data_IF_339681274302
#
_entry.id   IF_339681274302
#
_cell.length_a   1.000
_cell.length_b   1.000
_cell.length_c   1.000
_cell.angle_alpha   90.00
_cell.angle_beta   90.00
_cell.angle_gamma   90.00
#
_symmetry.space_group_name_H-M   'P 1'
#
loop_
_entity.id
_entity.type
_entity.pdbx_description
1 polymer ?
#
# COMPACT_ATOMS: atom_id res chain seq x y z
N UNK A 1 -36.07 -40.15 -18.68
CA UNK A 1 -37.59 -39.85 -17.95
C UNK A 1 -36.61 -40.57 -16.58
N UNK A 2 -36.14 -39.81 -15.44
CA UNK A 2 -36.87 -38.95 -14.73
C UNK A 2 -37.10 -39.42 -13.31
N UNK A 3 -36.76 -39.49 -12.06
CA UNK A 3 -36.72 -38.57 -11.01
C UNK A 3 -35.34 -38.15 -9.91
N UNK A 4 -35.06 -37.13 -9.95
CA UNK A 4 -35.12 -36.47 -8.78
C UNK A 4 -34.12 -37.51 -7.37
N UNK A 5 -32.56 -36.78 -7.04
CA UNK A 5 -31.88 -36.49 -5.82
C UNK A 5 -32.68 -35.03 -4.96
N UNK A 6 -33.32 -35.94 -4.31
CA UNK A 6 -34.07 -35.61 -2.95
C UNK A 6 -32.87 -35.26 -1.86
N UNK A 7 -32.02 -34.92 -1.89
CA UNK A 7 -31.62 -34.57 -0.12
C UNK A 7 -31.02 -33.67 -0.15
N UNK A 8 -32.11 -32.48 0.06
CA UNK A 8 -32.07 -31.25 0.76
C UNK A 8 -32.25 -31.01 1.63
N UNK A 9 -30.63 -31.21 2.34
CA UNK A 9 -30.20 -31.22 3.56
C UNK A 9 -29.21 -30.28 3.98
N UNK A 10 -29.60 -29.72 4.35
CA UNK A 10 -28.73 -28.77 5.46
C UNK A 10 -27.57 -27.31 5.14
N UNK A 11 -28.17 -26.47 4.71
CA UNK A 11 -27.66 -24.86 5.22
C UNK A 11 -27.11 -24.80 6.54
N UNK A 12 -27.53 -25.64 7.14
CA UNK A 12 -27.20 -25.70 8.83
C UNK A 12 -25.75 -25.74 9.19
N UNK A 13 -25.36 -26.74 8.78
CA UNK A 13 -23.70 -27.01 9.00
C UNK A 13 -22.81 -25.99 8.72
N UNK A 14 -23.53 -24.59 8.50
CA UNK A 14 -22.03 -23.44 8.61
C UNK A 14 -22.63 -22.35 9.50
N UNK A 15 -23.82 -22.54 10.20
CA UNK A 15 -24.23 -22.14 11.05
C UNK A 15 -23.48 -22.29 12.49
N UNK A 16 -23.22 -23.83 12.76
CA UNK A 16 -23.65 -24.05 13.80
C UNK A 16 -21.74 -24.55 14.32
N UNK A 17 -20.80 -24.18 13.17
CA UNK A 17 -19.48 -24.07 12.91
C UNK A 17 -19.11 -22.60 13.41
N UNK A 18 -20.10 -21.25 13.35
CA UNK A 18 -19.83 -20.45 13.33
C UNK A 18 -20.12 -19.97 14.82
N UNK A 19 -20.78 -20.75 15.59
CA UNK A 19 -21.15 -20.55 17.20
C UNK A 19 -19.76 -21.06 17.66
N UNK A 20 -18.81 -22.22 17.46
CA UNK A 20 -17.59 -22.53 17.86
C UNK A 20 -16.64 -21.11 17.32
N UNK A 21 -16.77 -20.52 16.35
CA UNK A 21 -15.50 -19.30 16.06
C UNK A 21 -15.59 -18.13 17.20
N UNK A 22 -14.50 -17.59 18.12
CA UNK A 22 -14.08 -16.92 18.61
C UNK A 22 -14.08 -15.49 17.67
N UNK A 23 -15.16 -14.40 17.83
CA UNK A 23 -14.83 -12.99 16.75
C UNK A 23 -13.64 -12.54 17.18
N UNK A 24 -12.67 -12.37 15.75
CA UNK A 24 -11.31 -12.00 16.15
C UNK A 24 -11.30 -10.74 15.48
N UNK A 25 -11.29 -9.67 15.90
CA UNK A 25 -11.58 -8.30 15.68
C UNK A 25 -10.33 -7.50 15.74
N UNK A 26 -9.76 -6.79 14.30
CA UNK A 26 -8.32 -5.87 14.91
C UNK A 26 -8.89 -4.58 14.48
N UNK A 27 -8.61 -3.38 15.31
CA UNK A 27 -8.57 -2.08 14.65
C UNK A 27 -6.82 -1.89 14.09
N UNK A 28 -6.87 -2.18 12.94
CA UNK A 28 -5.97 -1.75 12.28
C UNK A 28 -5.36 -0.25 12.56
N UNK A 29 -6.11 0.89 12.43
CA UNK A 29 -5.85 2.00 12.88
C UNK A 29 -5.76 1.96 14.37
N UNK A 30 -5.61 1.30 15.46
CA UNK A 30 -4.90 1.77 16.30
C UNK A 30 -3.08 0.85 16.38
N UNK A 31 -3.61 -0.12 15.63
CA UNK A 31 -2.60 -1.08 15.16
C UNK A 31 -1.42 -0.60 14.86
N UNK A 32 -1.80 0.44 13.92
CA UNK A 32 -0.77 1.26 12.95
C UNK A 32 -0.44 2.00 13.35
N UNK A 33 -1.04 3.24 14.33
CA UNK A 33 -0.51 3.92 15.30
C UNK A 33 0.41 3.97 15.92
N UNK A 34 0.64 2.82 16.75
CA UNK A 34 1.71 1.65 17.94
C UNK A 34 2.65 1.57 17.01
N UNK A 35 2.60 0.88 15.79
CA UNK A 35 3.90 0.62 15.00
C UNK A 35 4.26 1.81 14.87
N UNK A 36 3.67 2.75 14.38
CA UNK A 36 4.22 3.80 13.96
C UNK A 36 5.19 4.84 15.09
N UNK A 37 4.33 4.97 16.65
CA UNK A 37 4.98 5.31 17.81
C UNK A 37 6.47 4.57 17.76
N UNK A 38 6.59 2.86 18.12
CA UNK A 38 7.33 2.34 18.23
C UNK A 38 8.71 2.41 16.80
N UNK A 39 8.51 2.40 16.05
CA UNK A 39 9.32 3.03 14.50
C UNK A 39 9.92 4.02 14.92
N UNK A 40 9.07 4.97 15.57
CA UNK A 40 9.94 6.56 15.77
C UNK A 40 10.76 6.96 17.35
N UNK A 41 10.22 5.86 17.90
CA UNK A 41 11.16 6.05 19.23
C UNK A 41 12.02 4.90 19.02
N UNK A 42 12.41 4.09 18.02
CA UNK A 42 13.72 3.13 17.44
C UNK A 42 14.60 4.05 16.61
N UNK A 43 14.19 5.36 15.97
CA UNK A 43 15.06 6.17 15.66
C UNK A 43 15.79 7.05 16.37
N UNK A 44 15.15 7.46 17.49
CA UNK A 44 15.96 7.93 18.47
C UNK A 44 15.52 9.36 18.48
N UNK A 45 16.01 9.53 19.70
CA UNK A 45 15.58 11.65 19.82
C UNK A 45 16.53 12.36 18.68
N UNK A 46 17.41 11.78 18.36
CA UNK A 46 18.37 13.01 17.40
C UNK A 46 17.86 12.82 16.22
N UNK A 47 16.61 11.85 15.89
CA UNK A 47 16.37 11.52 14.23
C UNK A 47 15.83 13.19 13.95
N UNK A 48 16.34 13.91 13.03
CA UNK A 48 15.20 15.05 12.39
C UNK A 48 14.22 14.25 11.24
N UNK A 49 13.26 14.42 11.06
CA UNK A 49 12.64 14.09 9.96
C UNK A 49 12.23 14.80 8.85
N UNK A 50 12.69 16.15 9.18
CA UNK A 50 12.73 17.04 8.35
C UNK A 50 13.82 17.19 7.52
N UNK A 51 14.99 16.80 7.84
CA UNK A 51 16.16 16.58 7.39
C UNK A 51 16.11 15.00 6.24
N UNK A 52 15.46 14.22 6.94
CA UNK A 52 15.14 13.14 6.59
C UNK A 52 14.43 13.34 5.04
N UNK A 53 13.15 13.70 5.36
CA UNK A 53 12.32 13.81 4.16
C UNK A 53 13.20 14.60 2.78
N UNK A 54 13.94 15.83 3.35
CA UNK A 54 14.96 16.90 2.07
C UNK A 54 15.86 16.12 1.52
N UNK A 55 16.40 15.21 2.59
CA UNK A 55 17.35 13.93 1.55
C UNK A 55 16.90 12.61 0.75
N UNK A 56 15.29 12.49 1.03
CA UNK A 56 14.38 12.05 0.29
C UNK A 56 13.88 12.64 -1.21
N UNK A 57 13.80 14.01 -1.21
CA UNK A 57 13.57 14.71 -1.82
C UNK A 57 15.03 15.15 -2.89
N UNK A 58 15.88 15.40 -2.65
CA UNK A 58 17.37 15.27 -3.05
C UNK A 58 17.93 14.07 -3.34
N UNK A 59 17.66 12.89 -3.59
CA UNK A 59 17.33 11.43 -3.68
C UNK A 59 16.68 11.62 -5.35
N UNK A 60 15.21 11.73 -4.77
CA UNK A 60 14.55 11.76 -5.87
C UNK A 60 14.77 12.21 -7.31
N UNK A 61 15.64 13.83 -7.27
CA UNK A 61 15.75 14.59 -7.89
C UNK A 61 16.82 13.69 -8.71
N UNK A 62 17.91 13.08 -8.07
CA UNK A 62 18.78 12.01 -8.94
C UNK A 62 17.99 11.19 -9.60
N UNK A 63 17.03 10.48 -9.74
CA UNK A 63 16.31 8.85 -10.05
C UNK A 63 16.54 9.22 -11.97
N UNK A 64 16.30 10.50 -12.51
CA UNK A 64 16.26 10.79 -13.96
C UNK A 64 17.27 11.65 -14.21
N UNK A 65 18.21 12.06 -13.07
CA UNK A 65 19.03 13.53 -13.53
C UNK A 65 20.19 12.62 -14.47
N UNK A 66 20.57 13.14 -15.41
CA UNK A 66 22.38 13.17 -15.91
C UNK A 66 21.83 11.67 -17.27
N UNK A 67 20.66 12.04 -17.88
CA UNK A 67 20.22 11.26 -18.87
C UNK A 67 20.92 11.44 -20.24
N UNK A 68 21.71 10.68 -21.18
CA UNK A 68 21.24 10.65 -22.15
C UNK A 68 20.29 11.22 -23.08
N UNK A 69 20.35 11.18 -24.53
CA UNK A 69 19.57 11.64 -25.57
C UNK A 69 18.40 10.80 -26.00
N UNK A 70 18.71 9.44 -25.89
CA UNK A 70 17.89 8.49 -26.16
C UNK A 70 17.06 7.80 -24.87
N UNK A 71 17.79 7.79 -23.18
CA UNK A 71 16.67 7.79 -22.33
C UNK A 71 16.22 8.55 -22.40
N UNK A 72 16.66 10.54 -22.34
CA UNK A 72 15.90 11.13 -22.25
C UNK A 72 14.16 10.85 -23.14
N UNK A 73 14.24 10.45 -24.38
CA UNK A 73 13.31 10.49 -25.10
C UNK A 73 12.73 9.09 -24.58
N UNK A 74 13.02 7.96 -23.92
CA UNK A 74 12.62 7.03 -23.19
C UNK A 74 11.58 7.27 -22.12
N UNK A 75 12.54 8.52 -21.10
CA UNK A 75 11.52 8.67 -20.04
C UNK A 75 10.36 9.32 -20.14
N UNK A 76 10.84 10.44 -21.24
CA UNK A 76 9.38 11.30 -21.92
C UNK A 76 8.35 10.54 -22.32
N UNK A 77 8.82 9.57 -23.04
CA UNK A 77 7.78 8.39 -23.63
C UNK A 77 6.54 7.85 -22.26
N UNK A 78 7.63 7.51 -21.49
CA UNK A 78 6.93 6.94 -19.94
C UNK A 78 6.10 7.57 -18.94
N UNK A 79 6.02 9.07 -19.20
CA UNK A 79 6.08 10.48 -18.30
C UNK A 79 4.50 10.46 -19.20
N UNK A 80 4.61 10.50 -20.66
CA UNK A 80 3.42 10.83 -21.22
C UNK A 80 2.02 10.15 -21.25
N UNK A 81 2.83 8.28 -20.64
CA UNK A 81 2.06 7.18 -20.92
C UNK A 81 1.42 7.23 -19.50
N UNK A 82 2.06 7.73 -18.64
CA UNK A 82 1.87 7.46 -17.04
C UNK A 82 2.21 6.84 -16.47
N UNK A 83 3.14 5.83 -17.18
CA UNK A 83 4.09 4.93 -15.94
C UNK A 83 4.51 5.87 -15.39
N UNK A 84 5.67 6.80 -15.51
CA UNK A 84 6.45 7.47 -14.47
C UNK A 84 5.85 8.74 -13.88
N UNK A 85 6.35 9.04 -12.86
CA UNK A 85 6.22 10.70 -12.46
C UNK A 85 7.13 11.49 -13.52
N UNK A 86 5.84 12.34 -13.75
CA UNK A 86 6.69 13.88 -14.66
C UNK A 86 7.18 14.93 -13.72
N UNK A 87 8.06 15.10 -14.16
CA UNK A 87 8.95 16.57 -13.04
C UNK A 87 7.94 17.75 -12.46
N UNK A 88 6.45 17.66 -11.89
CA UNK A 88 5.85 18.29 -11.58
C UNK A 88 5.65 17.88 -9.73
N UNK A 89 5.03 18.50 -9.30
CA UNK A 89 4.33 17.84 -8.12
C UNK A 89 3.70 16.56 -8.06
N UNK A 90 4.16 15.74 -8.22
CA UNK A 90 3.66 14.38 -8.69
C UNK A 90 3.33 13.63 -6.90
N UNK A 91 2.61 14.28 -6.49
CA UNK A 91 1.77 13.79 -5.28
C UNK A 91 0.27 13.40 -5.49
N UNK A 92 0.31 12.01 -5.91
CA UNK A 92 -1.18 11.47 -5.57
C UNK A 92 -2.29 12.26 -5.44
N UNK A 93 -3.40 12.45 -5.87
CA UNK A 93 -4.21 13.10 -5.05
C UNK A 93 -5.08 12.84 -3.69
N UNK A 94 -4.43 13.70 -2.47
CA UNK A 94 -5.12 12.92 -1.39
C UNK A 94 -6.48 12.62 -1.29
N UNK A 95 -6.63 11.15 -1.19
CA UNK A 95 -8.22 10.20 -0.92
C UNK A 95 -8.37 10.78 -0.05
#
# INVERSE_FOLDING_TARGET
>A
MGEFCQHIGSLAMNQDNADALTPFALDLTLDEIRRRTEVVAALGPDWDPVAALRGEEEAYALLYSGLDAEQQRTYDMLVAAGVLPGEGPGRAPSH
#
